data_IF_409386140625
#
_entry.id   IF_409386140625
#
_cell.length_a   1.000
_cell.length_b   1.000
_cell.length_c   1.000
_cell.angle_alpha   90.00
_cell.angle_beta   90.00
_cell.angle_gamma   90.00
#
_symmetry.space_group_name_H-M   'P 1'
#
loop_
_entity.id
_entity.type
_entity.pdbx_description
1 polymer ?
#
# COMPACT_ATOMS: atom_id res chain seq x y z
N UNK A 1 -24.63 16.09 -1.27
CA UNK A 1 -23.50 16.63 -0.77
C UNK A 1 -22.75 15.53 -0.10
N UNK A 2 -22.30 14.57 -0.31
CA UNK A 2 -22.02 13.34 -0.03
C UNK A 2 -20.69 13.64 0.80
N UNK A 3 -20.30 14.39 1.60
CA UNK A 3 -18.48 14.17 2.19
C UNK A 3 -18.52 13.58 2.87
N UNK A 4 -19.15 12.13 2.86
CA UNK A 4 -18.14 11.18 3.41
C UNK A 4 -17.69 10.48 2.58
N UNK A 5 -18.16 10.65 0.90
CA UNK A 5 -17.29 9.48 0.22
C UNK A 5 -15.92 9.71 -0.16
N UNK A 6 -15.42 11.14 0.06
CA UNK A 6 -14.15 11.54 -0.01
C UNK A 6 -13.02 11.27 1.08
N UNK A 7 -13.37 10.27 1.67
CA UNK A 7 -12.60 10.06 3.22
C UNK A 7 -12.62 8.44 3.22
N UNK A 8 -13.52 7.99 2.44
CA UNK A 8 -13.09 6.16 2.36
C UNK A 8 -11.56 5.56 2.25
N UNK A 9 -11.44 4.43 2.72
CA UNK A 9 -10.50 3.80 2.60
C UNK A 9 -10.38 2.88 1.13
N UNK A 10 -9.93 2.93 0.07
CA UNK A 10 -10.55 2.47 -1.16
C UNK A 10 -10.21 1.16 -1.24
N UNK A 11 -10.82 0.62 -2.03
CA UNK A 11 -11.18 -0.70 -2.35
C UNK A 11 -11.19 -1.19 -4.20
N UNK A 12 -9.66 -2.12 -4.63
CA UNK A 12 -10.36 -2.21 -5.91
C UNK A 12 -9.78 -4.09 -5.73
N UNK A 13 -11.35 -4.33 -6.76
CA UNK A 13 -11.68 -6.18 -6.45
C UNK A 13 -10.22 -6.55 -7.11
N UNK A 14 -9.35 -5.93 -8.00
CA UNK A 14 -8.30 -6.69 -8.79
C UNK A 14 -7.33 -6.69 -7.87
N UNK A 15 -6.94 -5.60 -7.27
CA UNK A 15 -5.55 -5.63 -6.24
C UNK A 15 -5.87 -6.44 -5.03
N UNK A 16 -7.01 -7.09 -5.11
CA UNK A 16 -7.80 -8.08 -3.65
C UNK A 16 -7.14 -9.71 -4.36
N UNK A 17 -7.95 -9.84 -5.51
CA UNK A 17 -7.56 -11.01 -6.23
C UNK A 17 -6.31 -11.48 -6.70
N UNK A 18 -5.17 -10.25 -6.90
CA UNK A 18 -3.87 -10.73 -7.40
C UNK A 18 -2.89 -10.24 -6.54
N UNK A 19 -3.30 -10.04 -5.22
CA UNK A 19 -2.58 -9.46 -4.13
C UNK A 19 -1.37 -10.67 -4.06
N UNK A 20 -1.94 -11.98 -3.70
CA UNK A 20 -0.94 -13.24 -3.52
C UNK A 20 -0.24 -13.91 -4.26
N UNK A 21 -0.85 -14.18 -5.82
CA UNK A 21 0.43 -13.93 -6.80
C UNK A 21 1.42 -13.28 -7.04
N UNK A 22 1.20 -11.87 -6.47
CA UNK A 22 2.65 -10.96 -6.73
C UNK A 22 3.20 -11.12 -5.47
N UNK A 23 2.39 -10.75 -3.94
CA UNK A 23 3.47 -11.74 -2.98
C UNK A 23 4.80 -12.56 -3.77
N UNK A 24 4.12 -13.77 -3.83
CA UNK A 24 4.93 -15.31 -4.30
C UNK A 24 5.86 -14.27 -5.78
N UNK A 25 5.93 -13.33 -5.91
CA UNK A 25 6.65 -12.80 -7.41
C UNK A 25 8.39 -11.94 -6.32
N UNK A 26 7.22 -11.57 -5.29
CA UNK A 26 8.02 -10.18 -4.48
C UNK A 26 9.02 -11.12 -3.63
N UNK A 27 8.48 -11.68 -3.38
CA UNK A 27 9.49 -13.49 -2.54
C UNK A 27 10.66 -13.78 -2.89
N UNK A 28 10.81 -13.83 -3.74
CA UNK A 28 11.68 -14.18 -5.13
C UNK A 28 12.69 -12.85 -5.33
N UNK A 29 12.40 -11.86 -5.55
CA UNK A 29 12.67 -10.82 -6.50
C UNK A 29 13.43 -9.67 -5.66
N UNK A 30 12.96 -9.49 -4.24
CA UNK A 30 13.38 -8.46 -3.62
C UNK A 30 14.41 -9.00 -2.49
N UNK A 31 15.26 -8.27 -2.26
CA UNK A 31 15.96 -8.79 -1.02
C UNK A 31 15.60 -8.47 0.19
N UNK A 32 16.25 -9.40 1.12
CA UNK A 32 15.95 -9.92 2.13
C UNK A 32 15.31 -9.11 2.80
N UNK A 33 16.58 -7.34 3.08
CA UNK A 33 16.24 -5.98 4.03
C UNK A 33 16.23 -5.07 2.86
N UNK A 34 15.81 -3.75 3.10
CA UNK A 34 15.40 -2.89 2.48
C UNK A 34 14.78 -1.64 2.40
N UNK A 35 14.91 -0.81 1.00
CA UNK A 35 13.65 -0.18 1.37
C UNK A 35 12.95 -0.42 -0.58
N UNK A 36 11.92 -0.13 -0.15
CA UNK A 36 10.84 -0.52 -1.11
C UNK A 36 9.98 1.00 -1.76
N UNK A 37 9.66 1.51 -2.83
CA UNK A 37 8.93 2.53 -3.44
C UNK A 37 8.12 1.89 -3.77
N UNK A 38 6.98 1.92 -3.52
CA UNK A 38 5.59 1.69 -4.15
C UNK A 38 5.36 2.69 -5.30
N UNK A 39 5.22 2.66 -6.50
CA UNK A 39 5.06 3.49 -7.41
C UNK A 39 3.27 3.57 -7.83
N UNK A 40 2.70 4.49 -7.85
CA UNK A 40 1.14 4.43 -8.33
C UNK A 40 0.26 2.93 -7.21
N UNK A 41 0.45 3.45 -6.23
CA UNK A 41 0.18 2.77 -4.89
C UNK A 41 -1.67 2.50 -4.54
N UNK A 42 -2.05 3.77 -5.35
CA UNK A 42 -3.82 3.48 -6.17
C UNK A 42 -4.99 3.52 -4.66
N UNK A 43 -5.22 2.20 -4.57
CA UNK A 43 -5.89 2.24 -3.03
C UNK A 43 -5.10 2.11 -1.96
N UNK A 44 -4.05 1.83 -2.11
CA UNK A 44 -3.35 1.51 -0.61
C UNK A 44 -3.30 -0.23 -0.41
N UNK A 45 -4.03 -0.96 -0.70
CA UNK A 45 -4.26 -3.01 -0.48
C UNK A 45 -3.25 -3.03 -0.80
N UNK A 46 -2.14 -3.11 -1.76
CA UNK A 46 -1.06 -3.62 -2.29
C UNK A 46 0.30 -3.44 -0.99
N UNK A 47 0.81 -2.14 -0.47
CA UNK A 47 1.61 -2.05 0.41
C UNK A 47 1.22 -2.21 1.91
N UNK A 48 -0.10 -2.33 1.94
CA UNK A 48 -0.30 -2.92 3.32
C UNK A 48 -0.44 -4.39 3.17
N UNK A 49 -0.35 -4.99 1.94
CA UNK A 49 -0.89 -6.65 2.06
C UNK A 49 0.75 -6.38 1.98
N UNK A 50 1.98 -6.39 1.95
CA UNK A 50 3.02 -6.78 1.27
C UNK A 50 3.94 -6.17 3.09
N UNK A 51 3.60 -5.06 3.13
CA UNK A 51 4.16 -4.31 4.20
C UNK A 51 4.20 -5.73 5.60
N UNK A 52 2.85 -6.27 5.74
CA UNK A 52 2.91 -7.69 6.27
C UNK A 52 3.35 -8.54 6.25
N UNK A 53 3.76 -9.28 5.01
CA UNK A 53 4.06 -10.72 4.41
C UNK A 53 6.00 -10.41 4.27
N UNK A 54 6.20 -9.15 4.14
CA UNK A 54 7.65 -9.04 3.68
C UNK A 54 7.98 -8.30 4.91
N UNK A 55 8.51 -8.06 6.67
CA UNK A 55 8.27 -7.38 7.25
C UNK A 55 10.30 -6.59 7.49
N UNK A 56 11.05 -6.99 6.78
CA UNK A 56 12.19 -6.50 7.07
C UNK A 56 12.55 -5.44 5.99
N UNK A 57 11.31 -5.41 5.01
CA UNK A 57 11.30 -4.19 3.94
C UNK A 57 10.59 -3.07 4.82
N UNK A 58 11.12 -2.15 4.29
CA UNK A 58 10.48 -0.80 4.81
C UNK A 58 9.99 -0.23 3.45
N UNK A 59 8.33 0.20 3.74
CA UNK A 59 7.05 -0.01 2.36
C UNK A 59 7.38 1.47 2.96
N UNK A 60 7.66 2.44 1.51
CA UNK A 60 7.40 3.65 0.91
C UNK A 60 6.20 3.60 0.01
N UNK A 61 4.72 4.22 -0.28
CA UNK A 61 4.17 3.91 -0.89
C UNK A 61 4.24 5.58 -1.91
N UNK A 62 3.53 5.78 -3.11
CA UNK A 62 3.54 7.11 -3.18
C UNK A 62 2.69 6.93 -4.52
N UNK A 63 1.98 8.16 -4.70
CA UNK A 63 1.26 8.18 -5.81
C UNK A 63 0.54 9.96 -5.86
N UNK A 64 0.94 10.08 -7.40
CA UNK A 64 0.47 12.00 -7.76
C UNK A 64 -1.08 12.01 -7.81
N UNK A 65 -2.05 11.24 -7.43
CA UNK A 65 -3.64 11.33 -7.18
C UNK A 65 -3.68 11.62 -5.55
N UNK A 66 -4.08 13.04 -5.57
CA UNK A 66 -4.32 12.96 -3.79
C UNK A 66 -5.64 12.28 -3.41
N UNK A 67 -6.39 11.80 -3.86
CA UNK A 67 -7.04 11.06 -3.86
C UNK A 67 -7.00 9.35 -3.54
N UNK A 68 -5.99 9.16 -3.99
CA UNK A 68 -5.24 7.89 -3.81
C UNK A 68 -4.04 8.15 -2.37
N UNK A 69 -3.61 9.16 -2.37
CA UNK A 69 -3.27 10.19 -1.31
C UNK A 69 -3.63 9.48 -0.03
N UNK A 70 -5.40 10.39 -0.32
CA UNK A 70 -5.56 10.11 1.24
C UNK A 70 -5.91 8.58 1.72
N UNK A 71 -6.61 7.73 0.35
CA UNK A 71 -7.24 6.25 0.87
C UNK A 71 -5.74 5.55 1.01
N UNK A 72 -4.68 5.63 0.76
CA UNK A 72 -3.56 4.91 1.34
C UNK A 72 -2.64 5.51 2.86
N UNK A 73 -3.35 6.96 2.96
CA UNK A 73 -3.37 7.17 4.20
C UNK A 73 -3.69 6.28 5.62
N UNK A 74 -5.26 6.43 4.95
CA UNK A 74 -6.06 5.90 5.75
C UNK A 74 -5.72 4.21 6.14
N UNK A 75 -5.46 3.19 5.23
CA UNK A 75 -4.88 2.02 4.68
C UNK A 75 -4.19 2.17 6.12
N UNK A 76 -2.65 2.96 5.71
CA UNK A 76 -1.50 2.81 6.98
C UNK A 76 -2.19 3.27 8.61
N UNK A 77 -2.85 4.04 8.52
CA UNK A 77 -3.12 4.29 9.82
C UNK A 77 -4.05 3.44 10.79
N UNK A 78 -4.75 2.90 9.96
CA UNK A 78 -5.67 1.58 10.31
C UNK A 78 -4.64 0.85 10.91
N UNK A 79 -3.51 0.20 10.02
CA UNK A 79 -2.83 -0.97 10.32
C UNK A 79 -1.43 -0.81 11.16
N UNK A 80 -0.97 0.64 11.38
CA UNK A 80 -0.19 1.05 11.92
C UNK A 80 1.37 0.22 12.21
N UNK A 81 1.52 -0.21 11.26
CA UNK A 81 2.66 -1.11 11.00
C UNK A 81 4.42 0.31 11.42
N UNK A 82 5.51 -0.63 11.45
CA UNK A 82 6.46 -0.12 12.24
C UNK A 82 7.02 0.23 10.39
N UNK A 83 7.15 -0.81 10.05
CA UNK A 83 7.96 -0.77 8.42
C UNK A 83 7.30 -0.77 7.19
N UNK A 84 6.14 0.34 7.23
CA UNK A 84 5.11 1.09 6.22
C UNK A 84 4.72 2.75 6.52
N UNK A 85 5.51 3.52 6.10
CA UNK A 85 5.64 4.71 6.01
C UNK A 85 4.65 5.41 5.37
N UNK A 86 4.00 6.71 5.68
CA UNK A 86 3.09 7.51 4.94
C UNK A 86 3.70 7.96 3.75
N UNK A 87 2.78 7.96 2.32
CA UNK A 87 3.28 8.27 1.52
C UNK A 87 3.34 9.47 1.24
N UNK A 88 4.14 9.79 0.04
CA UNK A 88 4.13 10.87 -0.86
C UNK A 88 3.94 11.05 -2.03
N UNK A 89 4.01 12.44 -2.41
CA UNK A 89 3.69 12.33 -3.83
C UNK A 89 4.79 11.66 -4.73
#
# INVERSE_FOLDING_TARGET
MDYALRMAKGFAPAAERNRRPILDVLRRVLPASGDVLEIASGTGQHVVFFSEHLPTLQWQPSDAAPDALRSIQRWVADEARENLHAPIE
#
